data_IF_141741613443
#
_entry.id   IF_141741613443
#
_cell.length_a   1.000
_cell.length_b   1.000
_cell.length_c   1.000
_cell.angle_alpha   90.00
_cell.angle_beta   90.00
_cell.angle_gamma   90.00
#
_symmetry.space_group_name_H-M   'P 1'
#
loop_
_entity.id
_entity.type
_entity.pdbx_description
1 polymer ?
#
# COMPACT_ATOMS: atom_id res chain seq x y z
N UNK A 1 40.63 21.32 4.23
CA UNK A 1 38.89 22.20 4.32
C UNK A 1 38.41 21.18 3.17
N UNK A 2 38.16 21.00 1.96
CA UNK A 2 37.43 20.86 0.79
C UNK A 2 37.67 19.23 0.66
N UNK A 3 38.50 18.21 1.37
CA UNK A 3 38.66 17.00 1.26
C UNK A 3 37.64 16.42 2.38
N UNK A 4 37.51 17.19 3.53
CA UNK A 4 36.65 16.90 4.83
C UNK A 4 35.36 17.12 4.48
N UNK A 5 34.58 18.26 3.54
CA UNK A 5 33.87 18.76 2.83
C UNK A 5 32.60 17.94 2.66
N UNK A 6 33.67 17.00 1.31
CA UNK A 6 33.37 15.79 0.50
C UNK A 6 32.98 14.77 1.31
N UNK A 7 33.70 14.33 2.63
CA UNK A 7 33.45 13.41 3.32
C UNK A 7 32.48 13.56 3.88
N UNK A 8 31.80 14.66 4.38
CA UNK A 8 30.65 14.77 5.17
C UNK A 8 29.62 15.08 4.03
N UNK A 9 29.77 15.72 2.80
CA UNK A 9 28.63 15.39 2.06
C UNK A 9 28.31 14.38 1.26
N UNK A 10 29.43 13.26 0.91
CA UNK A 10 28.71 12.01 0.88
C UNK A 10 28.45 11.33 2.07
N UNK A 11 29.29 11.25 3.50
CA UNK A 11 28.11 10.78 4.62
C UNK A 11 26.73 11.08 4.63
N UNK A 12 25.99 12.53 4.15
CA UNK A 12 24.92 12.92 4.58
C UNK A 12 24.32 12.21 3.31
N UNK A 13 24.65 12.03 1.96
CA UNK A 13 24.02 11.89 0.92
C UNK A 13 23.94 10.12 1.51
N UNK A 14 25.31 9.46 1.81
CA UNK A 14 25.13 7.72 1.98
C UNK A 14 24.03 7.47 3.16
N UNK A 15 23.72 8.52 4.21
CA UNK A 15 22.16 8.02 4.88
C UNK A 15 21.55 8.78 4.71
N UNK A 16 20.66 9.42 3.75
CA UNK A 16 19.48 9.97 2.63
C UNK A 16 19.62 8.36 2.13
N UNK A 17 20.26 8.18 0.87
CA UNK A 17 19.96 6.54 0.70
C UNK A 17 19.88 5.62 1.55
N UNK A 18 20.24 5.37 2.27
CA UNK A 18 19.72 4.29 3.40
C UNK A 18 18.04 4.49 4.48
N UNK A 19 18.43 5.74 4.49
CA UNK A 19 16.58 5.74 4.88
C UNK A 19 15.80 5.93 4.15
N UNK A 20 15.68 6.16 2.16
CA UNK A 20 14.85 5.96 1.33
C UNK A 20 15.10 4.39 1.17
N UNK A 21 15.67 3.69 1.51
CA UNK A 21 15.86 2.13 1.07
C UNK A 21 14.76 1.70 1.99
N UNK A 22 15.34 1.79 3.17
CA UNK A 22 14.56 1.94 4.18
C UNK A 22 13.11 1.71 4.67
N UNK A 23 12.95 2.88 3.88
CA UNK A 23 11.23 3.12 4.01
C UNK A 23 10.86 2.74 2.73
N UNK A 24 11.18 2.34 1.84
CA UNK A 24 10.18 1.20 0.37
C UNK A 24 10.89 0.06 1.18
N UNK A 25 11.72 -0.61 1.63
CA UNK A 25 11.68 -1.87 1.53
C UNK A 25 11.81 -2.48 2.92
N UNK A 26 11.28 -1.75 4.24
CA UNK A 26 11.06 -2.31 5.47
C UNK A 26 9.79 -1.88 5.33
N UNK A 27 8.99 -2.85 5.36
CA UNK A 27 7.48 -2.99 5.70
C UNK A 27 7.49 -3.36 7.21
N UNK A 28 6.95 -2.20 8.05
CA UNK A 28 6.85 -2.50 9.33
C UNK A 28 5.41 -3.14 10.03
N UNK A 29 4.90 -3.60 9.20
CA UNK A 29 3.75 -4.56 9.45
C UNK A 29 2.82 -5.21 8.41
N UNK A 30 3.03 -6.28 8.35
CA UNK A 30 2.77 -6.74 7.34
C UNK A 30 1.24 -7.59 8.06
N UNK A 31 0.27 -8.09 7.19
CA UNK A 31 -0.87 -8.55 7.77
C UNK A 31 -2.15 -8.85 6.54
N UNK A 32 -2.72 -10.04 6.47
CA UNK A 32 -3.81 -10.34 5.75
C UNK A 32 -5.31 -10.56 6.77
N UNK A 33 -6.20 -9.33 5.96
CA UNK A 33 -7.29 -9.42 6.73
C UNK A 33 -8.24 -10.55 5.96
N UNK A 34 -9.04 -11.36 7.27
CA UNK A 34 -9.79 -12.73 6.66
C UNK A 34 -10.96 -12.54 6.52
N UNK A 35 -11.97 -12.49 6.03
CA UNK A 35 -13.30 -11.89 6.16
C UNK A 35 -14.20 -12.60 5.19
N UNK A 36 -15.89 -13.13 5.05
CA UNK A 36 -16.59 -13.45 4.28
C UNK A 36 -17.03 -12.55 2.97
N UNK A 37 -16.50 -12.80 1.56
CA UNK A 37 -17.45 -11.90 0.74
C UNK A 37 -18.79 -11.81 1.17
N UNK A 38 -19.48 -10.60 0.78
CA UNK A 38 -20.68 -10.43 1.68
C UNK A 38 -21.93 -10.09 -0.02
N UNK A 39 -21.24 -9.04 -0.85
CA UNK A 39 -21.11 -8.95 -1.84
C UNK A 39 -20.22 -8.69 -3.11
N UNK A 40 -20.78 -8.68 -4.42
CA UNK A 40 -19.78 -8.56 -5.32
C UNK A 40 -20.46 -8.39 -6.49
N UNK A 41 -20.24 -6.66 -7.23
CA UNK A 41 -21.31 -6.39 -8.03
C UNK A 41 -20.63 -5.45 -9.06
N UNK A 42 -21.22 -5.47 -9.97
CA UNK A 42 -20.76 -4.47 -11.22
C UNK A 42 -21.40 -3.37 -11.30
N UNK A 43 -20.67 -2.05 -10.74
CA UNK A 43 -21.09 -0.38 -10.33
C UNK A 43 -20.56 0.15 -11.51
N UNK A 44 -21.25 1.09 -11.39
CA UNK A 44 -20.56 2.31 -12.55
C UNK A 44 -21.79 3.15 -13.54
N UNK A 45 -21.53 4.65 -14.26
CA UNK A 45 -22.46 4.92 -14.45
C UNK A 45 -21.81 4.92 -16.36
N UNK A 46 -20.71 5.77 -16.42
CA UNK A 46 -20.04 5.37 -17.41
C UNK A 46 -19.06 4.30 -17.64
N UNK A 47 -17.83 4.32 -16.95
CA UNK A 47 -16.84 3.12 -16.74
C UNK A 47 -17.74 2.27 -15.33
N UNK A 48 -18.37 0.81 -15.95
CA UNK A 48 -18.38 -0.19 -14.79
C UNK A 48 -17.07 -0.84 -14.16
N UNK A 49 -17.08 -0.99 -12.86
CA UNK A 49 -15.64 -1.55 -12.14
C UNK A 49 -16.62 -2.42 -11.44
N UNK A 50 -16.03 -3.13 -10.93
CA UNK A 50 -16.01 -4.75 -10.07
C UNK A 50 -15.51 -4.45 -8.76
N UNK A 51 -16.81 -4.11 -7.98
CA UNK A 51 -16.68 -3.54 -6.54
C UNK A 51 -17.50 -4.52 -5.46
N UNK A 52 -16.53 -4.98 -4.60
CA UNK A 52 -16.76 -6.25 -3.18
C UNK A 52 -16.80 -5.40 -2.43
N UNK A 53 -17.30 -6.38 -1.57
CA UNK A 53 -17.50 -5.91 0.11
C UNK A 53 -17.46 -7.02 0.59
N UNK A 54 -16.20 -7.33 2.15
CA UNK A 54 -15.99 -8.22 2.70
C UNK A 54 -16.42 -7.42 4.07
N UNK A 55 -17.28 -8.68 5.19
CA UNK A 55 -17.41 -8.90 6.60
C UNK A 55 -16.71 -9.76 7.24
N UNK A 56 -15.66 -8.55 8.00
CA UNK A 56 -14.49 -9.06 8.70
C UNK A 56 -14.72 -9.04 10.16
N UNK A 57 -15.65 -9.24 10.81
CA UNK A 57 -16.33 -9.11 12.28
C UNK A 57 -17.90 -9.97 12.70
N UNK A 58 -17.67 -9.70 13.44
CA UNK A 58 -18.98 -10.69 13.89
C UNK A 58 -20.01 -9.32 14.24
N UNK A 59 -21.25 -9.89 13.42
CA UNK A 59 -22.47 -9.51 13.17
C UNK A 59 -22.51 -7.85 11.70
N UNK A 60 -21.40 -7.93 11.35
CA UNK A 60 -21.53 -7.10 10.28
C UNK A 60 -21.35 -5.87 10.36
N UNK A 61 -20.52 -5.40 11.72
CA UNK A 61 -20.28 -3.91 11.88
C UNK A 61 -19.12 -3.93 11.25
N UNK A 62 -18.03 -4.43 10.45
CA UNK A 62 -16.54 -4.69 10.24
C UNK A 62 -16.75 -4.60 8.77
N UNK A 63 -17.32 -4.08 7.60
CA UNK A 63 -17.30 -4.33 6.20
C UNK A 63 -16.39 -3.15 5.34
N UNK A 64 -15.68 -4.36 4.55
CA UNK A 64 -14.39 -3.68 3.71
C UNK A 64 -14.64 -3.77 2.79
N UNK A 65 -14.57 -2.59 1.96
CA UNK A 65 -14.97 -1.98 0.09
C UNK A 65 -13.70 -2.13 0.15
N UNK A 66 -13.97 -2.69 -1.48
CA UNK A 66 -12.67 -2.64 -2.27
C UNK A 66 -13.36 -3.12 -3.97
N UNK A 67 -12.01 -1.91 -4.65
CA UNK A 67 -12.89 -2.13 -6.28
C UNK A 67 -11.23 -3.20 -6.75
N UNK A 68 -12.03 -3.76 -7.78
CA UNK A 68 -10.96 -4.75 -9.11
C UNK A 68 -10.78 -3.55 -9.96
N UNK A 69 -8.88 -3.66 -9.95
CA UNK A 69 -8.53 -2.88 -10.83
C UNK A 69 -8.34 -3.70 -12.19
N UNK A 70 -8.73 -3.51 -13.15
CA UNK A 70 -8.85 -3.93 -14.58
C UNK A 70 -7.36 -4.19 -14.99
N UNK A 71 -7.53 -5.50 -15.09
CA UNK A 71 -5.93 -5.92 -15.61
C UNK A 71 -5.78 -4.94 -17.34
N UNK A 72 -4.45 -4.34 -17.46
CA UNK A 72 -3.90 -3.90 -18.52
C UNK A 72 -3.40 -4.43 -19.34
N UNK A 73 -3.66 -5.97 -20.64
CA UNK A 73 -3.44 -6.13 -21.25
C UNK A 73 -2.28 -5.46 -21.73
#
# INVERSE_FOLDING_TARGET
MKKVLYYILGGIFLLFLLYFAFAYFATYSEGTRTGELIKFSKKGVVFKTWEGEISQGISGAQIFSFSVLKEDK
#
